data_IF_783586373305
#
_entry.id   IF_783586373305
#
_cell.length_a   1.000
_cell.length_b   1.000
_cell.length_c   1.000
_cell.angle_alpha   90.00
_cell.angle_beta   90.00
_cell.angle_gamma   90.00
#
_symmetry.space_group_name_H-M   'P 1'
#
loop_
_entity.id
_entity.type
_entity.pdbx_description
1 polymer ?
#
# COMPACT_ATOMS: atom_id res chain seq x y z
N UNK A 1 -2.38 0.28 -14.76
CA UNK A 1 -1.61 2.08 -14.30
C UNK A 1 -1.04 2.20 -13.21
N UNK A 2 0.14 2.77 -12.73
CA UNK A 2 0.58 2.67 -11.74
C UNK A 2 0.28 3.44 -10.84
N UNK A 3 -0.15 3.00 -9.84
CA UNK A 3 -0.67 3.24 -8.75
C UNK A 3 0.78 4.07 -7.80
N UNK A 4 0.76 5.20 -7.39
CA UNK A 4 1.26 6.69 -6.97
C UNK A 4 0.53 6.33 -5.58
N UNK A 5 1.93 7.16 -4.09
CA UNK A 5 1.20 7.44 -3.12
C UNK A 5 1.09 9.02 -3.23
N UNK A 6 0.92 9.59 -3.88
CA UNK A 6 0.42 11.13 -4.14
C UNK A 6 -0.56 11.86 -3.93
N UNK A 7 -1.54 10.87 -3.74
CA UNK A 7 -3.12 10.84 -3.04
C UNK A 7 -3.27 10.98 -1.53
N UNK A 8 -1.67 9.73 -0.82
CA UNK A 8 -2.24 10.02 0.71
C UNK A 8 -1.86 10.46 1.64
N UNK A 9 -2.84 11.39 2.21
CA UNK A 9 -1.79 12.04 3.52
C UNK A 9 -2.98 11.53 4.15
N UNK A 10 -2.64 12.11 5.88
CA UNK A 10 -3.46 12.19 6.87
C UNK A 10 -3.55 13.05 7.72
N UNK A 11 -4.19 13.87 8.96
CA UNK A 11 -4.58 14.90 9.86
C UNK A 11 -4.54 13.79 11.30
N UNK A 12 -4.29 14.70 12.19
CA UNK A 12 -4.83 14.39 13.35
C UNK A 12 -4.40 15.24 14.59
N UNK A 13 -4.46 15.36 15.34
CA UNK A 13 -4.61 16.49 17.21
C UNK A 13 -3.26 16.40 17.38
N UNK A 14 -2.52 14.89 17.30
CA UNK A 14 -1.15 14.85 17.66
C UNK A 14 -0.68 14.37 16.31
N UNK A 15 0.90 13.88 16.66
CA UNK A 15 1.71 13.41 15.20
C UNK A 15 1.38 11.50 15.16
N UNK A 16 1.08 11.43 16.08
CA UNK A 16 0.63 9.67 16.54
C UNK A 16 -0.66 9.73 16.28
N UNK A 17 -1.54 10.53 16.19
CA UNK A 17 -2.93 11.01 15.83
C UNK A 17 -3.05 10.56 13.97
N UNK A 18 -2.12 11.34 13.45
CA UNK A 18 -1.99 11.78 12.05
C UNK A 18 -1.16 10.19 11.70
N UNK A 19 -0.36 9.65 12.50
CA UNK A 19 0.30 8.58 11.86
C UNK A 19 -0.42 7.83 11.93
N UNK A 20 -1.50 7.33 13.04
CA UNK A 20 -2.15 6.16 12.87
C UNK A 20 -3.39 6.16 11.82
N UNK A 21 -4.08 7.34 11.58
CA UNK A 21 -4.67 7.74 9.83
C UNK A 21 -3.95 7.25 9.22
N UNK A 22 -2.75 7.78 8.88
CA UNK A 22 -1.87 7.61 7.53
C UNK A 22 -1.36 6.22 7.16
N UNK A 23 -1.63 5.13 8.33
CA UNK A 23 -1.00 3.71 7.99
C UNK A 23 -2.61 3.37 7.54
N UNK A 24 -3.51 3.93 8.31
CA UNK A 24 -5.14 3.12 8.08
C UNK A 24 -5.17 3.36 6.42
N UNK A 25 -5.06 4.74 6.01
CA UNK A 25 -5.55 5.06 4.68
C UNK A 25 -4.51 4.52 3.37
N UNK A 26 -3.03 3.87 4.00
CA UNK A 26 -2.42 3.29 3.26
C UNK A 26 -2.76 1.92 3.50
N UNK A 27 -3.23 1.10 4.74
CA UNK A 27 -3.41 -0.07 4.05
C UNK A 27 -4.79 -0.31 3.03
N UNK A 28 -5.68 0.31 3.08
CA UNK A 28 -6.80 0.26 2.29
C UNK A 28 -6.24 0.66 0.79
N UNK A 29 -5.90 1.52 0.77
CA UNK A 29 -5.19 2.33 -1.06
C UNK A 29 -4.24 0.92 -1.45
N UNK A 30 -3.04 0.26 -0.52
CA UNK A 30 -3.02 -0.85 -1.17
C UNK A 30 -3.61 -2.13 -1.31
N UNK A 31 -4.74 -2.62 -0.62
CA UNK A 31 -5.56 -3.53 -0.55
C UNK A 31 -6.13 -3.22 -2.44
N UNK A 32 -6.87 -1.60 -2.45
CA UNK A 32 -7.38 -1.65 -3.79
C UNK A 32 -6.28 -1.73 -4.90
N UNK A 33 -4.98 -0.91 -4.73
CA UNK A 33 -4.02 -1.65 -5.71
C UNK A 33 -4.09 -3.10 -6.03
N UNK A 34 -4.30 -4.21 -5.13
CA UNK A 34 -3.79 -5.22 -5.71
C UNK A 34 -5.18 -5.69 -6.22
N UNK A 35 -6.30 -5.37 -5.65
CA UNK A 35 -7.51 -6.08 -5.78
C UNK A 35 -7.64 -5.69 -7.97
N UNK A 36 -7.16 -4.13 -8.10
CA UNK A 36 -7.01 -3.91 -9.49
C UNK A 36 -6.24 -4.37 -9.96
N UNK A 37 -5.27 -5.21 -9.68
CA UNK A 37 -3.74 -5.31 -10.26
C UNK A 37 -2.70 -4.31 -10.63
N UNK A 38 -3.00 -3.02 -10.29
CA UNK A 38 -2.15 -2.06 -10.52
C UNK A 38 -1.05 -2.27 -9.75
N UNK A 39 0.05 -1.98 -10.41
CA UNK A 39 1.47 -2.28 -9.39
C UNK A 39 1.76 -1.14 -8.27
N UNK A 40 2.20 -1.90 -7.46
CA UNK A 40 2.52 -0.98 -6.02
C UNK A 40 4.24 -0.89 -6.48
N UNK A 41 4.47 0.46 -6.26
CA UNK A 41 5.66 0.93 -5.95
C UNK A 41 6.58 0.29 -4.75
N UNK A 42 7.89 0.10 -4.97
CA UNK A 42 8.82 -0.41 -3.93
C UNK A 42 9.24 0.32 -2.74
N UNK A 43 8.51 -0.02 -1.27
CA UNK A 43 8.79 0.53 -0.22
C UNK A 43 10.06 -0.06 0.57
N UNK A 44 10.69 0.67 0.97
CA UNK A 44 11.91 0.27 2.06
C UNK A 44 12.59 -1.00 1.52
N UNK A 45 13.04 -1.45 0.17
CA UNK A 45 13.28 -2.41 -0.61
C UNK A 45 12.53 -3.69 -1.01
N UNK A 46 11.13 -3.86 0.20
CA UNK A 46 9.96 -4.42 0.13
C UNK A 46 9.21 -4.12 -1.57
N UNK A 47 9.36 -5.36 -2.40
CA UNK A 47 8.54 -5.51 -3.47
C UNK A 47 7.54 -6.56 -3.59
N UNK A 48 6.51 -5.81 -3.44
CA UNK A 48 4.92 -6.61 -2.91
C UNK A 48 4.24 -7.03 -4.10
N UNK A 49 5.06 -6.72 -5.18
CA UNK A 49 4.37 -7.34 -6.44
C UNK A 49 4.87 -8.75 -6.87
N UNK A 50 6.04 -8.58 -5.79
CA UNK A 50 6.45 -10.63 -6.44
C UNK A 50 6.22 -11.30 -4.80
N UNK A 51 5.16 -10.91 -3.99
CA UNK A 51 4.77 -11.99 -2.69
C UNK A 51 3.75 -12.46 -3.42
N UNK A 52 2.95 -12.33 -4.11
CA UNK A 52 1.77 -13.55 -4.78
C UNK A 52 2.03 -14.36 -6.23
N UNK A 53 3.42 -14.80 -6.20
CA UNK A 53 3.77 -16.31 -6.69
C UNK A 53 3.46 -17.47 -6.05
N UNK A 54 2.11 -17.96 -6.07
CA UNK A 54 1.63 -19.00 -5.23
C UNK A 54 3.00 -19.98 -6.21
N UNK A 55 3.36 -20.65 -6.18
CA UNK A 55 4.01 -21.72 -6.36
C UNK A 55 3.22 -22.99 -6.72
N UNK A 56 2.88 -22.58 -8.72
CA UNK A 56 1.51 -23.79 -8.72
C UNK A 56 1.70 -24.88 -8.43
N UNK A 57 0.81 -25.13 -7.82
CA UNK A 57 1.06 -26.49 -7.20
C UNK A 57 0.75 -27.45 -8.61
N UNK A 58 1.86 -28.01 -8.63
CA UNK A 58 1.77 -28.94 -10.22
C UNK A 58 0.83 -30.69 -9.57
#
# INVERSE_FOLDING_TARGET
MQAMFWELWAEGKTVEAARRELISTLEDWVLIAFRFGDGVPVVGGINFNKIGRHAKAR
#
